data_IF_914473811001
#
_entry.id   IF_914473811001
#
_cell.length_a   1.000
_cell.length_b   1.000
_cell.length_c   1.000
_cell.angle_alpha   90.00
_cell.angle_beta   90.00
_cell.angle_gamma   90.00
#
_symmetry.space_group_name_H-M   'P 1'
#
loop_
_entity.id
_entity.type
_entity.pdbx_description
1 polymer ?
#
# COMPACT_ATOMS: atom_id res chain seq x y z
N UNK A 1 5.90 4.60 1.09
CA UNK A 1 6.17 2.94 0.77
C UNK A 1 5.57 2.67 -0.81
N UNK A 2 4.02 2.77 -0.60
CA UNK A 2 3.34 2.36 -1.94
C UNK A 2 3.50 3.16 -2.80
N UNK A 3 3.77 4.74 -2.78
CA UNK A 3 4.06 5.51 -3.79
C UNK A 3 5.43 5.26 -4.62
N UNK A 4 6.44 4.85 -3.49
CA UNK A 4 7.85 4.56 -3.94
C UNK A 4 8.01 2.98 -4.97
N UNK A 5 7.44 2.25 -4.67
CA UNK A 5 7.23 0.88 -4.95
C UNK A 5 6.05 1.18 -6.28
N UNK A 6 5.10 2.19 -6.38
CA UNK A 6 4.13 2.57 -7.82
C UNK A 6 5.43 3.27 -8.98
N UNK A 7 6.24 4.42 -8.19
CA UNK A 7 6.96 4.67 -9.11
C UNK A 7 8.38 4.07 -9.95
N UNK A 8 8.55 2.92 -8.73
CA UNK A 8 9.94 2.32 -9.15
C UNK A 8 9.20 1.33 -10.96
N UNK A 9 7.88 1.16 -10.90
CA UNK A 9 7.75 0.40 -11.55
C UNK A 9 7.02 1.67 -13.05
N UNK A 10 7.16 2.76 -12.47
CA UNK A 10 6.82 3.45 -13.28
C UNK A 10 5.33 3.90 -14.04
N UNK A 11 4.47 3.50 -13.08
CA UNK A 11 3.05 3.68 -12.87
C UNK A 11 2.86 4.81 -12.37
N UNK A 12 1.27 5.67 -12.77
CA UNK A 12 0.40 6.11 -12.53
C UNK A 12 0.04 5.61 -11.52
N UNK A 13 -0.87 6.51 -10.27
CA UNK A 13 -2.01 6.52 -9.73
C UNK A 13 -2.96 5.68 -10.25
N UNK A 14 -3.57 6.63 -11.61
CA UNK A 14 -4.62 5.71 -12.54
C UNK A 14 -4.11 4.19 -12.73
N UNK A 15 -3.35 4.16 -13.56
CA UNK A 15 -2.86 2.76 -14.11
C UNK A 15 -2.36 1.59 -12.47
N UNK A 16 -2.32 2.23 -11.44
CA UNK A 16 -2.23 1.24 -10.06
C UNK A 16 -3.73 0.88 -9.81
N UNK A 17 -4.09 2.03 -9.89
CA UNK A 17 -5.74 1.68 -9.78
C UNK A 17 -6.84 0.81 -10.39
N UNK A 18 -6.09 0.68 -11.96
CA UNK A 18 -6.75 -0.20 -13.06
C UNK A 18 -6.87 -1.57 -12.53
N UNK A 19 -5.21 -1.79 -12.46
CA UNK A 19 -4.44 -2.66 -11.93
C UNK A 19 -5.55 -3.64 -10.58
N UNK A 20 -5.67 -2.72 -9.25
CA UNK A 20 -6.03 -2.94 -8.53
C UNK A 20 -7.82 -3.05 -8.29
N UNK A 21 -8.61 -3.14 -9.11
CA UNK A 21 -9.69 -2.64 -9.27
C UNK A 21 -10.28 -1.30 -8.19
N UNK A 22 -9.53 -0.32 -8.41
CA UNK A 22 -9.90 0.70 -7.58
C UNK A 22 -9.70 1.90 -8.13
N UNK A 23 -10.14 2.98 -7.38
CA UNK A 23 -10.05 4.69 -7.99
C UNK A 23 -8.96 5.05 -7.37
N UNK A 24 -8.62 5.84 -8.28
CA UNK A 24 -6.86 6.97 -8.56
C UNK A 24 -7.15 7.54 -7.19
N UNK A 25 -8.21 8.18 -6.78
CA UNK A 25 -8.60 8.56 -5.00
C UNK A 25 -8.11 7.87 -4.14
N UNK A 26 -8.44 6.58 -4.33
CA UNK A 26 -8.37 5.59 -3.30
C UNK A 26 -6.61 5.12 -3.26
N UNK A 27 -6.07 5.40 -4.41
CA UNK A 27 -4.41 4.84 -4.29
C UNK A 27 -4.10 6.08 -3.60
N UNK A 28 -4.24 7.39 -4.12
CA UNK A 28 -3.79 9.30 -3.14
C UNK A 28 -4.14 8.86 -2.27
N UNK A 29 -5.14 8.34 -1.19
CA UNK A 29 -4.96 7.99 0.44
C UNK A 29 -4.27 6.99 0.61
N UNK A 30 -3.72 5.80 0.07
CA UNK A 30 -3.15 4.97 0.86
C UNK A 30 -1.85 5.80 0.64
N UNK A 31 -1.41 6.12 -0.59
CA UNK A 31 0.04 7.21 -0.31
C UNK A 31 0.40 8.14 0.71
N UNK A 32 -0.41 8.73 1.20
CA UNK A 32 -0.38 9.58 2.23
C UNK A 32 -0.53 8.97 3.13
N UNK A 33 -0.75 8.10 3.19
CA UNK A 33 -0.64 7.47 4.70
C UNK A 33 -1.91 7.91 5.97
N UNK A 34 -3.30 8.43 5.43
CA UNK A 34 -3.95 9.12 5.85
C UNK A 34 -5.40 7.89 6.01
N UNK A 35 -5.15 6.57 5.65
CA UNK A 35 -5.98 5.47 5.85
C UNK A 35 -5.39 4.46 5.96
N UNK A 36 -6.27 3.58 7.07
CA UNK A 36 -5.35 2.36 7.50
C UNK A 36 -5.63 1.47 6.19
N UNK A 37 -4.81 0.86 5.93
CA UNK A 37 -5.23 0.18 5.27
C UNK A 37 -5.02 -1.11 5.76
N UNK A 38 -6.60 -2.77 5.12
CA UNK A 38 -6.44 -3.55 5.59
C UNK A 38 -5.46 -4.75 5.58
N UNK A 39 -5.21 -6.06 5.76
CA UNK A 39 -4.66 -7.15 5.81
C UNK A 39 -4.93 -7.32 4.11
N UNK A 40 -6.44 -7.36 3.73
CA UNK A 40 -7.02 -7.66 2.82
C UNK A 40 -6.31 -6.76 1.06
N UNK A 41 -6.22 -5.80 1.88
CA UNK A 41 -5.85 -4.57 0.86
C UNK A 41 -4.02 -4.31 0.15
N UNK A 42 -3.12 -4.74 1.62
CA UNK A 42 -1.96 -5.23 1.18
C UNK A 42 -1.80 -6.42 0.97
N UNK A 43 -2.86 -7.49 0.89
CA UNK A 43 -2.27 -8.79 -0.61
C UNK A 43 -2.96 -8.32 -1.59
N UNK A 44 -3.80 -7.20 -1.90
CA UNK A 44 -4.02 -6.97 -3.41
C UNK A 44 -2.68 -6.24 -4.29
N UNK A 45 -2.42 -5.32 -3.03
CA UNK A 45 -1.44 -4.95 -3.40
C UNK A 45 -0.17 -5.05 -3.80
N UNK A 46 0.33 -6.58 -3.13
CA UNK A 46 1.25 -7.67 -3.28
C UNK A 46 0.93 -8.19 -4.16
N UNK A 47 -0.37 -8.91 -4.53
CA UNK A 47 -0.64 -9.36 -5.81
C UNK A 47 -0.51 -8.42 -6.83
N UNK A 48 -0.91 -7.55 -7.00
CA UNK A 48 -0.89 -6.20 -8.33
C UNK A 48 0.88 -5.94 -9.02
N UNK A 49 1.17 -5.99 -7.98
CA UNK A 49 3.13 -5.60 -8.15
C UNK A 49 3.60 -6.30 -7.90
N UNK A 50 3.37 -7.68 -7.94
CA UNK A 50 4.43 -8.78 -7.54
C UNK A 50 5.35 -8.58 -6.50
N UNK A 51 4.66 -8.01 -5.42
CA UNK A 51 6.17 -7.48 -4.45
C UNK A 51 5.30 -8.50 -2.91
N UNK A 52 6.40 -8.34 -2.09
CA UNK A 52 6.42 -9.01 -0.95
C UNK A 52 5.69 -7.82 0.23
N UNK A 53 4.88 -8.02 1.61
CA UNK A 53 4.35 -7.71 2.39
C UNK A 53 5.12 -8.13 3.58
N UNK A 54 5.97 -7.42 4.17
CA UNK A 54 6.69 -7.75 5.51
C UNK A 54 6.32 -7.28 6.84
N UNK A 55 5.44 -7.84 7.47
CA UNK A 55 4.65 -7.41 8.67
C UNK A 55 5.85 -7.78 10.18
N UNK A 56 5.92 -6.87 10.76
CA UNK A 56 6.76 -6.80 11.97
C UNK A 56 5.77 -6.40 13.35
N UNK A 57 6.05 -7.25 14.37
CA UNK A 57 5.85 -6.96 15.85
C UNK A 57 6.32 -6.43 16.89
N UNK A 58 6.28 -5.02 17.36
CA UNK A 58 7.15 -4.65 18.40
C UNK A 58 6.36 -4.85 19.42
N UNK A 59 6.96 -4.87 20.62
CA UNK A 59 6.71 -4.48 22.16
C UNK A 59 6.02 -3.23 22.20
N UNK A 60 5.08 -2.98 22.55
CA UNK A 60 4.69 -0.88 23.34
C UNK A 60 5.35 -1.24 24.37
N UNK A 61 6.29 -0.48 24.45
CA UNK A 61 7.27 -0.46 25.73
C UNK A 61 5.88 0.19 27.32
N UNK A 62 6.23 -0.73 27.76
CA UNK A 62 5.95 -0.29 29.47
C UNK A 62 6.47 0.17 29.66
N UNK A 63 6.68 1.73 29.41
CA UNK A 63 6.91 2.96 30.06
C UNK A 63 6.63 2.95 31.78
N UNK A 64 8.15 2.61 32.25
CA UNK A 64 7.40 3.04 34.13
C UNK A 64 7.75 4.36 34.22
#
# INVERSE_FOLDING_TARGET
MLRQVREHDGLTQMELATRLQSTQSTIARWETGEHEMTISTLNRISEALGICVKLSFGRVGSGS
#
